data_IF_065858439808
#
_entry.id   IF_065858439808
#
_cell.length_a   1.000
_cell.length_b   1.000
_cell.length_c   1.000
_cell.angle_alpha   90.00
_cell.angle_beta   90.00
_cell.angle_gamma   90.00
#
_symmetry.space_group_name_H-M   'P 1'
#
loop_
_entity.id
_entity.type
_entity.pdbx_description
1 polymer ?
#
# COMPACT_ATOMS: atom_id res chain seq x y z
N UNK A 1 -8.86 15.66 1.58
CA UNK A 1 -8.51 14.14 1.86
C UNK A 1 -9.62 13.50 2.29
N UNK A 2 -9.53 12.47 2.28
CA UNK A 2 -10.46 10.74 2.21
C UNK A 2 -9.90 9.87 3.26
N UNK A 3 -10.36 9.26 3.92
CA UNK A 3 -9.86 7.72 4.45
C UNK A 3 -9.79 6.79 3.81
N UNK A 4 -8.75 5.99 3.78
CA UNK A 4 -8.31 4.92 3.39
C UNK A 4 -9.04 3.91 3.25
N UNK A 5 -9.48 3.47 2.37
CA UNK A 5 -10.92 2.18 2.43
C UNK A 5 -10.49 0.79 3.01
N UNK A 6 -11.26 0.12 4.24
CA UNK A 6 -10.49 -0.59 5.09
C UNK A 6 -12.01 -1.56 5.23
N UNK A 7 -11.19 -2.79 5.08
CA UNK A 7 -10.40 -3.79 4.79
C UNK A 7 -9.80 -2.94 3.49
N UNK A 8 -8.68 -3.48 3.00
CA UNK A 8 -8.58 -3.38 1.44
C UNK A 8 -9.16 -4.24 0.37
N UNK A 9 -9.32 -4.14 -0.73
CA UNK A 9 -9.86 -4.92 -1.71
C UNK A 9 -8.92 -6.33 -1.74
N UNK A 10 -9.48 -7.40 -1.78
CA UNK A 10 -9.12 -8.29 -1.64
C UNK A 10 -8.26 -9.22 -3.05
N UNK A 11 -7.93 -8.60 -3.87
CA UNK A 11 -6.79 -8.59 -4.83
C UNK A 11 -5.66 -7.62 -4.59
N UNK A 12 -5.75 -6.81 -3.67
CA UNK A 12 -4.82 -6.37 -3.38
C UNK A 12 -4.02 -7.12 -2.24
N UNK A 13 -4.59 -7.68 -1.00
CA UNK A 13 -3.86 -8.31 -0.39
C UNK A 13 -3.35 -10.00 -1.32
N UNK A 14 -4.13 -10.21 -2.28
CA UNK A 14 -3.54 -11.45 -3.26
C UNK A 14 -2.50 -11.24 -3.20
N UNK A 15 -2.37 -10.06 -3.99
CA UNK A 15 -0.91 -9.60 -4.98
C UNK A 15 0.37 -9.74 -3.69
N UNK A 16 -0.32 -8.86 -2.28
CA UNK A 16 1.06 -9.04 -1.55
C UNK A 16 1.22 -10.35 -0.99
N UNK A 17 0.42 -11.32 -0.78
CA UNK A 17 0.59 -12.44 -0.62
C UNK A 17 1.37 -13.55 -1.65
N UNK A 18 1.37 -13.04 -2.90
CA UNK A 18 2.21 -13.49 -4.14
C UNK A 18 3.69 -13.10 -3.49
N UNK A 19 3.70 -11.85 -3.32
CA UNK A 19 5.21 -11.46 -3.34
C UNK A 19 5.60 -11.50 -1.72
N UNK A 20 4.89 -12.02 -0.52
CA UNK A 20 5.62 -12.77 0.15
C UNK A 20 5.66 -14.41 0.03
N UNK A 21 4.73 -15.05 -0.74
CA UNK A 21 5.31 -16.43 -1.54
C UNK A 21 6.90 -16.55 -1.89
N UNK A 22 7.29 -15.51 -2.95
CA UNK A 22 8.36 -15.19 -3.71
C UNK A 22 9.19 -14.55 -2.86
N UNK A 23 9.72 -14.28 -1.92
CA UNK A 23 10.49 -13.86 -1.25
C UNK A 23 10.75 -12.83 -1.23
N UNK A 24 9.84 -11.66 -1.67
CA UNK A 24 10.14 -10.14 -1.92
C UNK A 24 9.39 -9.33 -0.83
N UNK A 25 8.83 -10.03 0.03
CA UNK A 25 8.11 -9.27 1.19
C UNK A 25 8.17 -10.12 2.12
N UNK A 26 8.38 -9.58 3.38
CA UNK A 26 8.87 -10.18 4.66
C UNK A 26 7.46 -10.08 5.55
N UNK A 27 7.21 -10.88 6.46
CA UNK A 27 6.10 -11.04 7.77
C UNK A 27 6.36 -9.51 8.26
N UNK A 28 7.42 -8.64 8.50
CA UNK A 28 7.25 -7.38 8.85
C UNK A 28 7.06 -6.46 7.94
N UNK A 29 7.05 -6.50 6.80
CA UNK A 29 5.94 -5.94 5.71
C UNK A 29 4.85 -5.68 6.10
N UNK A 30 4.15 -6.81 6.41
CA UNK A 30 2.25 -7.04 6.44
C UNK A 30 2.32 -6.52 7.73
N UNK A 31 3.13 -6.32 8.60
CA UNK A 31 2.75 -5.89 10.16
C UNK A 31 2.70 -4.47 10.29
N UNK A 32 3.85 -3.49 9.41
CA UNK A 32 3.81 -2.19 8.79
C UNK A 32 2.67 -1.76 8.32
N UNK A 33 1.80 -2.93 7.31
CA UNK A 33 1.34 -2.10 6.51
C UNK A 33 -0.25 -2.30 7.37
N UNK A 34 -0.75 -2.92 7.86
CA UNK A 34 -1.57 -3.21 9.05
C UNK A 34 -1.45 -2.27 9.86
N UNK A 35 -0.43 -2.16 10.85
CA UNK A 35 -0.93 -0.74 11.88
C UNK A 35 -0.97 0.76 10.89
N UNK A 36 -0.25 0.78 9.85
CA UNK A 36 -0.16 1.87 8.59
C UNK A 36 -1.99 1.72 8.34
N UNK A 37 -2.50 1.14 7.88
CA UNK A 37 -4.00 1.09 7.39
C UNK A 37 -5.06 1.19 8.65
N UNK A 38 -4.61 0.65 10.02
CA UNK A 38 -5.16 0.83 11.31
C UNK A 38 -5.27 2.15 11.92
N UNK A 39 -4.19 3.02 11.37
CA UNK A 39 -3.83 4.58 12.13
C UNK A 39 -4.92 5.42 11.88
N UNK A 40 -5.69 4.91 11.04
CA UNK A 40 -6.57 5.94 10.99
C UNK A 40 -6.24 7.02 9.17
N UNK A 41 -5.90 6.45 8.56
CA UNK A 41 -4.67 7.33 7.75
C UNK A 41 -5.96 8.14 6.60
N UNK A 42 -5.28 9.13 6.58
CA UNK A 42 -5.96 9.94 5.57
C UNK A 42 -5.27 10.19 4.46
N UNK A 43 -6.03 10.12 2.84
CA UNK A 43 -4.95 10.19 1.53
C UNK A 43 -5.61 11.01 0.84
N UNK A 44 -4.81 11.69 0.08
CA UNK A 44 -5.08 12.62 -1.06
C UNK A 44 -6.89 11.84 -2.43
N UNK A 45 -7.12 12.92 -2.60
CA UNK A 45 -8.33 12.16 -3.15
C UNK A 45 -7.96 11.90 -4.89
N UNK A 46 -6.87 12.26 -5.01
CA UNK A 46 -6.30 11.89 -6.59
C UNK A 46 -5.19 10.92 -6.13
N UNK A 47 -4.04 10.89 -7.00
CA UNK A 47 -2.66 10.05 -6.93
C UNK A 47 -2.42 9.65 -6.04
N UNK A 48 -2.18 8.87 -4.86
CA UNK A 48 -1.08 9.19 -4.02
C UNK A 48 -0.11 7.27 -4.14
N UNK A 49 1.36 7.58 -3.05
CA UNK A 49 1.73 6.80 -2.69
C UNK A 49 2.27 6.28 -1.67
N UNK A 50 2.80 5.35 -0.93
CA UNK A 50 3.69 5.19 0.51
C UNK A 50 4.08 4.45 0.42
N UNK A 51 5.21 4.77 0.40
CA UNK A 51 6.54 3.90 0.30
C UNK A 51 7.16 2.74 1.95
N UNK A 52 6.90 1.87 2.02
CA UNK A 52 7.47 0.87 2.77
C UNK A 52 9.11 0.11 2.61
N UNK A 53 9.25 -0.59 3.43
CA UNK A 53 10.92 -1.20 3.44
C UNK A 53 11.47 -1.63 2.18
N UNK A 54 10.10 -2.63 1.35
CA UNK A 54 10.16 -3.63 0.55
C UNK A 54 9.05 -3.23 -0.51
N UNK A 55 8.52 -2.22 -0.80
CA UNK A 55 7.10 -2.45 -1.26
C UNK A 55 6.71 -0.87 -1.43
N UNK A 56 6.05 -0.40 -2.49
CA UNK A 56 5.10 0.72 -2.68
C UNK A 56 4.03 0.60 -2.87
N UNK A 57 2.78 1.02 -1.42
CA UNK A 57 1.46 0.81 -2.13
C UNK A 57 0.76 2.48 -2.43
N UNK A 58 0.41 1.93 -3.78
CA UNK A 58 -0.30 3.00 -4.53
C UNK A 58 -1.68 3.07 -4.98
N UNK A 59 -2.05 4.08 -4.94
CA UNK A 59 -3.45 4.26 -4.69
C UNK A 59 -4.14 5.71 -5.31
N UNK A 60 -5.76 5.68 -5.52
CA UNK A 60 -6.56 6.52 -5.59
C UNK A 60 -7.60 7.31 -5.09
N UNK A 61 -8.00 8.33 -4.09
CA UNK A 61 -9.02 8.59 -3.46
C UNK A 61 -8.40 7.05 -2.59
N UNK A 62 -9.52 6.90 -2.12
CA UNK A 62 -10.17 5.75 -0.59
C UNK A 62 -9.37 4.44 -1.44
N UNK A 63 -8.65 4.22 -2.66
CA UNK A 63 -8.78 3.43 -3.05
C UNK A 63 -7.39 2.69 -2.96
N UNK A 64 -6.86 1.72 -2.67
CA UNK A 64 -5.48 1.09 -2.95
C UNK A 64 -5.57 0.42 -4.11
N UNK A 65 -4.44 0.43 -4.86
CA UNK A 65 -4.88 -0.16 -6.69
C UNK A 65 -3.84 -1.03 -6.50
N UNK A 66 -2.63 -0.37 -6.24
CA UNK A 66 -1.68 -1.88 -6.36
C UNK A 66 -0.36 -1.87 -5.57
N UNK A 67 0.45 -2.84 -5.68
CA UNK A 67 2.27 -2.86 -5.29
C UNK A 67 3.14 -2.89 -5.85
N UNK A 68 3.95 -2.02 -5.91
CA UNK A 68 4.89 -1.81 -6.52
C UNK A 68 5.93 -1.98 -5.55
N UNK A 69 6.97 -2.63 -6.96
CA UNK A 69 8.51 -3.09 -6.32
C UNK A 69 9.19 -2.05 -6.17
N UNK A 70 10.18 -1.36 -5.12
CA UNK A 70 11.03 -0.67 -4.67
C UNK A 70 11.67 -0.08 -5.88
N UNK A 71 12.10 -0.07 -7.09
CA UNK A 71 12.84 0.12 -8.29
C UNK A 71 11.84 0.92 -9.07
N UNK A 72 10.48 0.54 -9.08
CA UNK A 72 9.69 0.98 -9.75
C UNK A 72 9.17 2.81 -9.28
N UNK A 73 9.13 3.37 -10.28
CA UNK A 73 8.43 5.06 -10.11
C UNK A 73 7.18 4.93 -9.90
N UNK A 74 7.06 5.77 -8.54
CA UNK A 74 5.66 5.69 -7.96
C UNK A 74 5.07 7.40 -8.50
N UNK A 75 3.84 7.20 -8.68
CA UNK A 75 3.09 8.71 -9.37
C UNK A 75 2.48 9.32 -8.06
N UNK A 76 2.21 10.69 -7.88
CA UNK A 76 1.35 11.06 -7.08
C UNK A 76 1.77 12.26 -6.01
N UNK A 77 1.18 11.88 -4.51
CA UNK A 77 1.64 12.31 -3.62
C UNK A 77 2.22 12.12 -3.30
N UNK A 78 3.23 11.50 -2.69
CA UNK A 78 3.93 10.90 -1.19
C UNK A 78 3.14 10.90 0.15
N UNK A 79 2.35 9.95 1.05
CA UNK A 79 1.95 9.67 2.12
C UNK A 79 3.01 9.35 3.03
N UNK A 80 2.55 9.49 4.01
CA UNK A 80 4.05 9.56 5.22
C UNK A 80 3.26 9.40 6.56
#
# INVERSE_FOLDING_TARGET
MVKILRPPPAGIMKHLLERFRNGRVAVEDFTELKHWLESDVDVPEGKWFKRFANFTLAGEGEMPKTFLTPEMAAKGTEVF
#
